data_IF_825138918037
#
_entry.id   IF_825138918037
#
_cell.length_a   1.000
_cell.length_b   1.000
_cell.length_c   1.000
_cell.angle_alpha   90.00
_cell.angle_beta   90.00
_cell.angle_gamma   90.00
#
_symmetry.space_group_name_H-M   'P 1'
#
loop_
_entity.id
_entity.type
_entity.pdbx_description
1 polymer ?
#
# COMPACT_ATOMS: atom_id res chain seq x y z
N UNK A 1 -38.35 -14.90 46.24
CA UNK A 1 -37.63 -14.62 47.16
C UNK A 1 -36.28 -13.92 46.63
N UNK A 2 -35.73 -12.96 48.04
CA UNK A 2 -34.01 -12.22 47.67
C UNK A 2 -33.04 -12.92 47.30
N UNK A 3 -33.36 -14.52 47.49
CA UNK A 3 -32.23 -15.58 47.19
C UNK A 3 -32.49 -15.69 45.68
N UNK A 4 -33.51 -15.60 44.81
CA UNK A 4 -33.41 -16.02 43.42
C UNK A 4 -33.25 -14.72 42.74
N UNK A 5 -33.83 -13.53 43.30
CA UNK A 5 -33.26 -11.91 42.64
C UNK A 5 -31.67 -12.02 42.83
N UNK A 6 -30.85 -13.00 43.46
CA UNK A 6 -29.69 -12.50 43.82
C UNK A 6 -28.38 -13.53 42.79
N UNK A 7 -28.93 -14.76 42.08
CA UNK A 7 -29.23 -15.93 41.59
C UNK A 7 -29.02 -14.61 40.27
N UNK A 8 -29.72 -14.45 39.78
CA UNK A 8 -30.33 -13.76 38.36
C UNK A 8 -29.55 -12.60 38.27
N UNK A 9 -29.10 -11.80 39.32
CA UNK A 9 -28.22 -10.56 39.50
C UNK A 9 -26.83 -11.15 38.97
N UNK A 10 -26.92 -11.82 39.69
CA UNK A 10 -24.97 -12.24 39.51
C UNK A 10 -25.00 -12.61 38.08
N UNK A 11 -25.93 -13.64 37.71
CA UNK A 11 -26.25 -13.94 36.18
C UNK A 11 -25.88 -13.01 35.50
N UNK A 12 -26.57 -12.04 35.28
CA UNK A 12 -26.80 -10.78 34.36
C UNK A 12 -25.22 -10.10 34.42
N UNK A 13 -24.79 -10.47 35.50
CA UNK A 13 -23.66 -9.31 35.94
C UNK A 13 -22.34 -10.14 35.19
N UNK A 14 -22.70 -11.21 35.01
CA UNK A 14 -21.82 -12.32 34.24
C UNK A 14 -21.69 -12.35 32.77
N UNK A 15 -22.79 -12.35 32.27
CA UNK A 15 -23.49 -11.96 31.16
C UNK A 15 -22.78 -10.67 30.59
N UNK A 16 -22.94 -9.76 31.51
CA UNK A 16 -22.05 -8.08 30.72
C UNK A 16 -20.69 -8.41 30.81
N UNK A 17 -20.24 -9.04 31.85
CA UNK A 17 -18.65 -8.80 31.35
C UNK A 17 -18.41 -9.92 30.48
N UNK A 18 -19.12 -11.01 30.19
CA UNK A 18 -17.97 -11.61 29.06
C UNK A 18 -18.72 -10.85 27.46
N UNK A 19 -19.69 -10.22 27.48
CA UNK A 19 -19.89 -9.37 26.50
C UNK A 19 -18.83 -7.94 26.11
N UNK A 20 -18.25 -7.79 27.99
CA UNK A 20 -17.35 -6.88 27.43
C UNK A 20 -15.97 -6.76 27.15
N UNK A 21 -16.03 -8.56 27.47
CA UNK A 21 -14.73 -9.39 26.47
C UNK A 21 -14.77 -9.52 25.53
N UNK A 22 -16.05 -10.02 25.20
CA UNK A 22 -15.85 -10.12 23.46
C UNK A 22 -15.89 -9.26 22.59
N UNK A 23 -16.32 -7.76 23.23
CA UNK A 23 -15.94 -6.50 22.80
C UNK A 23 -14.55 -6.10 22.48
N UNK A 24 -13.86 -6.09 23.05
CA UNK A 24 -12.22 -6.12 24.21
C UNK A 24 -11.54 -6.58 23.03
N UNK A 25 -11.62 -7.77 22.64
CA UNK A 25 -11.13 -9.35 21.73
C UNK A 25 -11.96 -8.79 20.43
N UNK A 26 -12.58 -8.18 20.06
CA UNK A 26 -12.91 -7.38 18.95
C UNK A 26 -11.92 -6.81 18.63
N UNK A 27 -11.59 -5.60 18.99
CA UNK A 27 -11.54 -4.68 18.91
C UNK A 27 -9.94 -4.34 19.14
N UNK A 28 -9.43 -5.76 19.91
CA UNK A 28 -7.92 -5.74 19.66
C UNK A 28 -7.51 -6.82 18.36
N UNK A 29 -8.55 -6.94 18.05
CA UNK A 29 -7.80 -8.20 16.74
C UNK A 29 -8.37 -6.94 15.65
N UNK A 30 -9.38 -5.64 15.36
CA UNK A 30 -9.40 -4.95 14.13
C UNK A 30 -8.33 -4.26 14.35
N UNK A 31 -7.70 -3.25 15.33
CA UNK A 31 -6.54 -2.96 15.37
C UNK A 31 -5.27 -3.53 15.56
N UNK A 32 -5.60 -5.38 15.11
CA UNK A 32 -4.04 -5.54 14.83
C UNK A 32 -4.18 -5.69 13.47
N UNK A 33 -5.04 -5.91 13.11
CA UNK A 33 -5.44 -5.92 11.55
C UNK A 33 -5.32 -5.23 10.61
N UNK A 34 -5.67 -3.43 11.37
CA UNK A 34 -5.39 -2.41 10.51
C UNK A 34 -3.48 -2.07 11.11
N UNK A 35 -3.10 -2.41 12.11
CA UNK A 35 -2.02 -2.04 12.19
C UNK A 35 -0.53 -3.22 11.38
N UNK A 36 -1.08 -4.53 10.52
CA UNK A 36 -0.29 -4.99 9.82
C UNK A 36 -1.05 -4.64 8.30
N UNK A 37 -2.23 -3.73 8.04
CA UNK A 37 -2.45 -3.33 6.57
C UNK A 37 -1.12 -1.89 6.76
N UNK A 38 -1.73 -1.45 7.22
CA UNK A 38 -0.35 -0.44 7.60
C UNK A 38 0.97 -0.86 7.67
N UNK A 39 1.54 -1.70 8.11
CA UNK A 39 2.89 -2.54 7.90
C UNK A 39 2.84 -2.87 6.28
N UNK A 40 1.92 -3.64 6.15
CA UNK A 40 1.89 -4.04 4.85
C UNK A 40 2.00 -3.24 3.60
N UNK A 41 1.21 -2.25 3.71
CA UNK A 41 1.14 -0.71 2.47
C UNK A 41 2.47 -0.39 2.69
N UNK A 42 3.24 -0.27 4.09
CA UNK A 42 4.68 0.57 4.11
C UNK A 42 5.95 -0.01 3.14
N UNK A 43 5.41 -1.53 3.29
CA UNK A 43 6.42 -2.30 2.38
C UNK A 43 6.02 -2.65 1.13
N UNK A 44 4.67 -2.60 0.53
CA UNK A 44 4.57 -2.62 -0.65
C UNK A 44 5.28 -0.98 -1.41
N UNK A 45 4.98 -0.17 -0.13
CA UNK A 45 5.71 1.83 -0.85
C UNK A 45 6.96 1.52 -0.90
N UNK A 46 7.86 0.96 -0.10
CA UNK A 46 9.52 0.59 -0.29
C UNK A 46 9.66 -0.03 -1.37
N UNK A 47 8.92 -1.13 -1.72
CA UNK A 47 9.42 -2.13 -2.41
C UNK A 47 9.12 -1.58 -4.10
N UNK A 48 7.79 -0.42 -4.24
CA UNK A 48 7.51 0.40 -5.42
C UNK A 48 8.59 1.37 -5.51
N UNK A 49 9.23 2.03 -4.71
CA UNK A 49 10.50 2.79 -4.46
C UNK A 49 11.02 2.52 -5.20
N UNK A 50 12.09 1.44 -4.77
CA UNK A 50 12.82 0.73 -5.41
C UNK A 50 12.84 0.18 -6.68
N UNK A 51 11.77 -0.21 -7.07
CA UNK A 51 11.37 -0.56 -8.63
C UNK A 51 11.49 0.71 -9.49
N UNK A 52 10.89 1.87 -8.90
CA UNK A 52 10.85 2.98 -9.38
C UNK A 52 12.51 3.58 -9.81
N UNK A 53 13.19 3.36 -9.08
CA UNK A 53 14.46 3.83 -8.87
C UNK A 53 15.42 3.15 -10.05
N UNK A 54 15.40 1.61 -9.85
CA UNK A 54 15.74 0.90 -10.84
C UNK A 54 15.57 1.00 -12.13
N UNK A 55 13.51 1.49 -12.60
CA UNK A 55 13.40 1.70 -13.91
C UNK A 55 14.21 2.86 -14.28
N UNK A 56 14.17 4.09 -13.49
CA UNK A 56 14.93 5.05 -13.66
C UNK A 56 16.55 4.72 -14.20
N UNK A 57 17.13 4.18 -13.69
CA UNK A 57 18.55 3.77 -14.15
C UNK A 57 18.53 2.97 -15.09
N UNK A 58 17.37 1.96 -15.59
CA UNK A 58 17.44 1.33 -16.79
C UNK A 58 17.39 2.10 -18.12
N UNK A 59 16.09 3.24 -17.39
CA UNK A 59 15.58 4.33 -18.69
C UNK A 59 16.91 5.02 -19.15
N UNK A 60 17.85 5.42 -18.32
CA UNK A 60 19.11 6.36 -18.66
C UNK A 60 20.32 5.42 -19.42
N UNK A 61 20.79 4.05 -19.05
CA UNK A 61 21.28 3.29 -19.87
C UNK A 61 20.84 3.19 -21.07
N UNK A 62 19.32 2.55 -21.13
CA UNK A 62 19.13 2.66 -22.45
C UNK A 62 18.64 3.97 -23.78
N UNK A 63 18.37 4.98 -22.84
CA UNK A 63 19.21 6.16 -23.33
C UNK A 63 20.50 6.41 -24.04
N UNK A 64 21.17 6.42 -22.89
CA UNK A 64 22.87 6.24 -23.74
C UNK A 64 23.37 5.27 -24.51
N UNK A 65 22.77 4.05 -24.28
CA UNK A 65 22.69 3.01 -25.77
C UNK A 65 21.95 3.78 -26.88
N UNK A 66 20.55 3.95 -26.75
CA UNK A 66 20.02 4.47 -28.33
C UNK A 66 21.06 5.54 -28.76
N UNK A 67 21.63 7.15 -27.79
CA UNK A 67 22.80 7.94 -28.66
C UNK A 67 23.94 7.52 -29.01
N UNK A 68 24.03 6.12 -28.29
CA UNK A 68 25.93 5.92 -28.89
C UNK A 68 25.42 4.90 -30.15
N UNK A 69 24.30 3.96 -30.23
CA UNK A 69 24.15 3.21 -31.35
C UNK A 69 23.72 4.28 -32.67
N UNK A 70 22.85 5.26 -32.71
CA UNK A 70 22.29 6.23 -33.51
C UNK A 70 23.68 6.69 -34.19
N UNK A 71 24.71 7.62 -33.32
CA UNK A 71 26.09 8.32 -33.29
C UNK A 71 26.58 7.11 -34.41
N UNK A 72 27.13 6.17 -34.13
CA UNK A 72 26.94 4.74 -34.96
C UNK A 72 27.22 4.54 -36.25
N UNK A 73 25.56 4.41 -36.25
CA UNK A 73 24.85 4.86 -37.65
C UNK A 73 25.20 5.74 -38.38
N UNK A 74 24.90 6.98 -38.01
CA UNK A 74 25.58 8.30 -38.77
C UNK A 74 26.82 8.21 -39.43
N UNK A 75 27.57 7.69 -38.35
CA UNK A 75 29.06 7.66 -39.12
C UNK A 75 29.32 6.58 -39.65
N UNK A 76 28.61 5.68 -40.57
CA UNK A 76 28.34 4.31 -41.13
C UNK A 76 28.90 3.12 -40.56
N UNK A 77 29.10 3.03 -38.84
CA UNK A 77 29.59 1.85 -38.96
C UNK A 77 28.20 1.18 -38.28
N UNK A 78 27.38 1.84 -37.80
CA UNK A 78 26.18 0.75 -37.35
C UNK A 78 24.74 0.38 -38.11
N UNK A 79 24.17 -0.30 -37.51
CA UNK A 79 22.78 -1.03 -38.45
C UNK A 79 21.61 -0.02 -38.01
N UNK A 80 20.44 0.49 -39.00
CA UNK A 80 19.77 1.35 -38.29
C UNK A 80 18.51 0.59 -37.85
N UNK A 81 18.39 -0.87 -37.85
CA UNK A 81 17.43 -1.84 -36.68
C UNK A 81 18.18 -1.63 -35.46
N UNK A 82 19.19 -1.50 -35.33
CA UNK A 82 19.33 -1.74 -34.01
C UNK A 82 19.17 -0.18 -33.03
N UNK A 83 19.01 1.06 -34.31
CA UNK A 83 18.27 2.09 -33.79
C UNK A 83 17.49 1.74 -33.38
N UNK A 84 16.34 1.48 -34.03
CA UNK A 84 14.85 1.47 -34.15
C UNK A 84 14.45 0.34 -32.96
N UNK A 85 15.46 -0.58 -32.69
CA UNK A 85 15.56 -1.39 -31.80
C UNK A 85 15.22 -0.59 -30.22
N UNK A 86 17.12 -0.31 -30.08
CA UNK A 86 16.86 0.47 -28.94
C UNK A 86 16.19 1.95 -29.06
N UNK A 87 15.40 2.25 -29.77
CA UNK A 87 14.45 3.32 -29.29
C UNK A 87 12.97 3.13 -28.65
N UNK A 88 12.58 1.62 -29.55
CA UNK A 88 12.04 0.89 -28.89
C UNK A 88 11.64 0.34 -27.56
N UNK A 89 12.88 -0.31 -27.12
CA UNK A 89 12.89 -0.64 -25.69
C UNK A 89 13.27 0.22 -24.71
N UNK A 90 13.70 1.84 -25.72
CA UNK A 90 13.95 3.37 -24.63
C UNK A 90 12.24 3.75 -24.12
N UNK A 91 11.53 3.91 -25.49
CA UNK A 91 9.99 4.14 -25.30
C UNK A 91 9.01 3.30 -24.14
N UNK A 92 9.40 1.46 -24.61
CA UNK A 92 8.72 0.94 -23.53
C UNK A 92 9.50 1.44 -22.24
N UNK A 93 10.70 1.41 -21.69
CA UNK A 93 11.01 1.75 -20.17
C UNK A 93 10.28 2.67 -20.18
N UNK A 94 9.70 4.14 -20.79
CA UNK A 94 9.23 5.29 -20.54
C UNK A 94 8.18 4.77 -20.00
N UNK A 95 6.96 3.75 -20.72
CA UNK A 95 5.87 3.79 -20.27
C UNK A 95 5.62 2.93 -19.09
N UNK A 96 6.80 1.88 -18.90
CA UNK A 96 6.86 1.38 -17.52
C UNK A 96 7.26 2.13 -16.40
N UNK A 97 7.94 3.35 -16.88
CA UNK A 97 8.55 4.08 -15.71
C UNK A 97 6.95 4.74 -15.01
N UNK A 98 6.22 5.42 -16.01
CA UNK A 98 5.11 6.02 -15.85
C UNK A 98 3.58 4.52 -15.16
N UNK A 99 3.75 3.65 -15.58
CA UNK A 99 2.82 3.01 -14.57
C UNK A 99 3.30 2.64 -13.21
N UNK A 100 4.71 2.74 -13.68
CA UNK A 100 5.14 2.04 -11.80
C UNK A 100 5.40 3.30 -10.97
N UNK A 101 5.64 4.65 -11.52
CA UNK A 101 4.80 6.57 -10.90
C UNK A 101 3.49 6.09 -10.44
N UNK A 102 2.65 5.76 -11.35
CA UNK A 102 0.72 5.87 -10.95
C UNK A 102 0.97 4.98 -10.02
N UNK A 103 0.87 3.93 -10.19
CA UNK A 103 1.73 2.37 -8.70
C UNK A 103 1.96 2.58 -7.12
N UNK A 104 2.91 3.66 -7.60
CA UNK A 104 3.64 4.33 -6.04
C UNK A 104 2.59 5.09 -5.83
N UNK A 105 1.75 6.16 -6.43
CA UNK A 105 0.91 6.93 -5.71
C UNK A 105 -0.73 6.44 -5.42
N UNK A 106 -0.85 5.76 -6.21
CA UNK A 106 -2.15 4.84 -6.01
C UNK A 106 -1.47 4.05 -4.24
N UNK A 107 -0.53 4.02 -3.97
CA UNK A 107 0.01 3.12 -3.15
C UNK A 107 -0.11 4.18 -2.07
N UNK A 108 0.60 5.47 -2.12
CA UNK A 108 0.41 6.64 -1.27
C UNK A 108 -0.80 7.03 -0.96
N UNK A 109 -1.91 6.85 -2.01
CA UNK A 109 -3.37 7.51 -1.45
C UNK A 109 -3.88 6.02 -0.93
N UNK A 110 -3.86 4.50 -1.14
CA UNK A 110 -4.33 3.37 -0.27
C UNK A 110 -3.75 3.83 1.24
N UNK A 111 -2.12 4.34 1.37
CA UNK A 111 -2.28 4.20 2.89
C UNK A 111 -2.14 5.78 3.54
N UNK A 112 -2.36 6.42 3.29
CA UNK A 112 -3.49 7.92 3.71
C UNK A 112 -4.59 7.69 4.22
N UNK A 113 -5.41 6.79 3.04
CA UNK A 113 -6.77 6.36 3.82
C UNK A 113 -6.83 5.51 4.66
N UNK A 114 -6.17 4.53 4.53
CA UNK A 114 -5.95 3.64 5.85
C UNK A 114 -5.64 4.14 7.10
N UNK A 115 -4.83 5.43 7.03
CA UNK A 115 -4.35 5.82 8.46
C UNK A 115 -5.16 6.17 8.83
N UNK A 116 -6.14 7.44 7.73
CA UNK A 116 -7.04 8.26 8.08
C UNK A 116 -8.06 7.83 8.76
N UNK A 117 -8.74 6.56 8.45
CA UNK A 117 -9.66 5.57 8.97
C UNK A 117 -9.41 5.00 10.32
N UNK A 118 -8.23 4.53 10.66
CA UNK A 118 -7.66 4.07 11.99
C UNK A 118 -7.48 5.30 12.91
N UNK A 119 -7.33 6.96 12.25
CA UNK A 119 -7.45 7.66 13.56
C UNK A 119 -8.86 8.31 13.55
N UNK A 120 -10.00 7.94 12.93
CA UNK A 120 -11.34 8.26 13.00
C UNK A 120 -11.83 7.21 13.73
N UNK A 121 -11.73 5.88 13.97
CA UNK A 121 -12.03 4.56 14.68
C UNK A 121 -12.23 4.80 16.66
N UNK A 122 -10.79 5.33 16.96
CA UNK A 122 -10.89 5.76 18.82
C UNK A 122 -12.37 6.73 18.92
N UNK A 123 -12.81 7.19 17.99
CA UNK A 123 -13.85 8.69 18.66
C UNK A 123 -15.14 8.45 17.98
N UNK A 124 -15.72 7.46 17.53
CA UNK A 124 -17.09 6.91 16.81
C UNK A 124 -17.89 6.21 17.79
N UNK A 125 -17.37 5.51 18.72
CA UNK A 125 -17.75 5.03 19.72
C UNK A 125 -18.70 5.56 20.81
N UNK A 126 -18.40 7.02 20.82
CA UNK A 126 -18.83 7.90 22.47
C UNK A 126 -20.16 8.87 21.79
N UNK A 127 -20.68 8.61 20.80
CA UNK A 127 -22.32 9.67 20.31
C UNK A 127 -23.16 8.81 20.34
N UNK A 128 -23.92 8.15 20.84
CA UNK A 128 -25.69 8.06 20.57
C UNK A 128 -26.14 8.24 21.96
N UNK A 129 -26.24 9.60 22.54
CA UNK A 129 -27.16 9.55 23.93
C UNK A 129 -28.83 9.74 23.53
N UNK A 130 -29.32 8.48 23.64
CA UNK A 130 -30.75 8.70 23.27
C UNK A 130 -31.74 7.86 23.98
#
# INVERSE_FOLDING_TARGET
GPILDGGQRAAEVRRRRALERERLNLYAQAAVEAFREVEDALVREKRRKERLRSLRRQLRLAGETYEQLRTEYFNGAGNYLDVLTALTDRQDLRRTLLQARRELLETRIALYRALAGAAKDPAGAESDPS
#
